data_IF_852415457912
#
_entry.id   IF_852415457912
#
_cell.length_a   1.000
_cell.length_b   1.000
_cell.length_c   1.000
_cell.angle_alpha   90.00
_cell.angle_beta   90.00
_cell.angle_gamma   90.00
#
_symmetry.space_group_name_H-M   'P 1'
#
loop_
_entity.id
_entity.type
_entity.pdbx_description
1 polymer ?
#
# COMPACT_ATOMS: atom_id res chain seq x y z
N UNK A 1 11.08 -10.83 30.32
CA UNK A 1 10.26 -11.82 29.78
C UNK A 1 9.28 -11.15 29.39
N UNK A 2 9.35 -11.05 28.13
CA UNK A 2 8.02 -10.74 27.38
C UNK A 2 7.93 -11.74 26.39
N UNK A 3 6.19 -11.67 27.18
CA UNK A 3 5.53 -13.04 26.63
C UNK A 3 5.14 -12.91 25.37
N UNK A 4 5.66 -14.35 24.55
CA UNK A 4 5.96 -14.21 22.79
C UNK A 4 3.67 -14.53 22.89
N UNK A 5 3.11 -13.60 22.21
CA UNK A 5 1.53 -14.08 22.17
C UNK A 5 1.94 -15.63 21.24
N UNK A 6 0.65 -16.09 21.70
CA UNK A 6 0.60 -17.80 21.21
C UNK A 6 0.30 -17.96 19.60
N UNK A 7 0.01 -16.63 19.28
CA UNK A 7 -0.36 -16.79 17.71
C UNK A 7 0.96 -16.38 16.70
N UNK A 8 0.84 -17.59 16.13
CA UNK A 8 1.72 -18.03 15.11
C UNK A 8 2.13 -17.00 14.03
N UNK A 9 2.73 -16.44 13.76
CA UNK A 9 3.08 -14.85 12.83
C UNK A 9 2.74 -15.66 10.99
N UNK A 10 1.14 -15.20 10.62
CA UNK A 10 1.33 -15.52 9.51
C UNK A 10 1.11 -14.46 8.40
N UNK A 11 1.95 -14.63 7.38
CA UNK A 11 1.88 -13.60 6.29
C UNK A 11 0.65 -13.54 5.69
N UNK A 12 0.78 -12.61 5.07
CA UNK A 12 -0.65 -12.80 4.32
C UNK A 12 -0.20 -11.54 3.14
N UNK A 13 -1.17 -11.51 2.34
CA UNK A 13 -1.68 -10.48 0.82
C UNK A 13 -2.79 -9.50 1.50
N UNK A 14 -2.95 -8.58 1.58
CA UNK A 14 -3.77 -7.73 1.32
C UNK A 14 -4.47 -6.88 -0.10
N UNK A 15 -5.04 -7.17 -0.36
CA UNK A 15 -5.31 -6.20 -2.22
C UNK A 15 -6.60 -5.19 -1.83
N UNK A 16 -6.31 -3.90 -2.28
CA UNK A 16 -7.88 -3.13 -1.97
C UNK A 16 -7.25 -1.90 -3.11
N UNK A 17 -8.29 -1.36 -3.86
CA UNK A 17 -8.54 -1.04 -5.01
C UNK A 17 -9.31 0.80 -4.39
N UNK A 18 -8.05 1.53 -3.84
CA UNK A 18 -8.80 2.76 -3.38
C UNK A 18 -8.19 4.12 -3.78
N UNK A 19 -8.38 5.11 -3.48
CA UNK A 19 -7.61 6.73 -3.94
C UNK A 19 -7.92 6.69 -5.49
N UNK A 20 -8.43 7.96 -5.48
CA UNK A 20 -8.44 8.54 -6.78
C UNK A 20 -7.41 9.60 -6.61
N UNK A 21 -6.45 9.39 -7.76
CA UNK A 21 -5.11 10.68 -7.62
C UNK A 21 -5.88 11.78 -8.53
N UNK A 22 -6.24 12.19 -7.70
CA UNK A 22 -7.12 14.08 -8.54
C UNK A 22 -5.73 15.09 -8.78
N UNK A 23 -5.83 15.33 -9.64
CA UNK A 23 -5.08 16.67 -9.88
C UNK A 23 -6.15 17.79 -11.01
N UNK A 24 -6.38 18.87 -10.48
CA UNK A 24 -6.81 20.59 -10.81
C UNK A 24 -5.94 20.74 -12.16
N UNK A 25 -4.82 19.96 -12.49
CA UNK A 25 -3.85 20.61 -13.53
C UNK A 25 -3.38 19.49 -14.41
N UNK A 26 -4.51 18.12 -14.27
CA UNK A 26 -4.05 17.11 -15.54
C UNK A 26 -4.64 17.12 -16.60
N UNK A 27 -4.88 18.06 -17.78
CA UNK A 27 -5.63 17.97 -18.92
C UNK A 27 -5.63 17.49 -19.54
N UNK A 28 -4.14 17.15 -19.70
CA UNK A 28 -3.38 16.64 -20.96
C UNK A 28 -2.83 14.95 -20.57
N UNK A 29 -3.30 14.89 -19.63
CA UNK A 29 -2.21 13.06 -19.12
C UNK A 29 -3.07 12.03 -19.99
N UNK A 30 -2.31 11.53 -20.53
CA UNK A 30 -3.18 10.24 -21.30
C UNK A 30 -3.77 9.38 -20.16
N UNK A 31 -4.82 8.49 -20.17
CA UNK A 31 -5.76 7.90 -19.43
C UNK A 31 -6.53 8.01 -18.54
N UNK A 32 -6.40 9.47 -18.02
CA UNK A 32 -7.17 10.24 -17.45
C UNK A 32 -8.41 10.11 -17.71
N UNK A 33 -8.91 9.84 -16.48
CA UNK A 33 -10.41 9.70 -16.37
C UNK A 33 -11.32 9.92 -15.56
N UNK A 34 -12.80 9.58 -15.88
CA UNK A 34 -13.79 9.97 -15.02
C UNK A 34 -13.85 8.86 -13.55
N UNK A 35 -13.20 9.05 -12.69
CA UNK A 35 -13.57 8.42 -11.31
C UNK A 35 -14.45 8.47 -10.28
N UNK A 36 -15.40 7.63 -9.52
CA UNK A 36 -16.23 7.37 -8.49
C UNK A 36 -15.43 7.85 -7.06
N UNK A 37 -15.13 8.98 -6.31
CA UNK A 37 -14.09 9.27 -5.19
C UNK A 37 -15.42 8.55 -4.27
N UNK A 38 -15.27 7.46 -3.33
CA UNK A 38 -16.23 6.90 -2.59
C UNK A 38 -16.14 7.79 -0.88
N UNK A 39 -15.46 8.70 -1.04
CA UNK A 39 -14.98 10.07 0.41
C UNK A 39 -15.84 11.22 0.09
N UNK A 40 -15.73 11.53 -1.14
CA UNK A 40 -16.75 13.06 -1.35
C UNK A 40 -18.24 12.35 -1.96
N UNK A 41 -17.94 10.93 -2.89
CA UNK A 41 -19.52 10.84 -3.42
C UNK A 41 -19.63 11.36 -4.41
N UNK A 42 -18.86 11.73 -4.80
CA UNK A 42 -18.29 12.71 -5.98
C UNK A 42 -17.51 11.90 -7.01
N UNK A 43 -17.85 12.13 -8.23
CA UNK A 43 -17.50 12.02 -9.98
C UNK A 43 -16.00 13.15 -10.04
N UNK A 44 -14.77 12.95 -9.84
CA UNK A 44 -13.22 13.44 -10.12
C UNK A 44 -12.76 12.87 -11.11
N UNK A 45 -11.88 13.73 -11.90
CA UNK A 45 -10.79 13.69 -12.79
C UNK A 45 -9.69 12.76 -12.23
N UNK A 46 -9.18 11.69 -12.59
CA UNK A 46 -7.69 11.12 -11.88
C UNK A 46 -8.08 9.44 -12.60
N UNK A 47 -7.01 8.95 -11.65
CA UNK A 47 -6.91 7.69 -11.47
C UNK A 47 -7.60 6.70 -10.29
N UNK A 48 -7.50 5.83 -10.18
CA UNK A 48 -7.74 4.36 -9.07
C UNK A 48 -6.13 3.77 -9.09
N UNK A 49 -5.77 3.61 -8.06
CA UNK A 49 -4.88 2.92 -7.61
C UNK A 49 -5.28 1.45 -6.96
N UNK A 50 -4.84 0.65 -7.58
CA UNK A 50 -5.12 -0.37 -7.30
C UNK A 50 -3.64 -1.09 -6.48
N UNK A 51 -3.68 -1.73 -5.34
CA UNK A 51 -2.62 -2.21 -4.63
C UNK A 51 -2.43 -3.15 -4.51
N UNK A 52 -1.83 -4.13 -4.59
CA UNK A 52 -1.00 -5.40 -3.76
C UNK A 52 0.16 -5.14 -2.39
N UNK A 53 -0.67 -5.50 -1.36
CA UNK A 53 0.09 -5.41 0.01
C UNK A 53 0.94 -6.58 0.38
N UNK A 54 1.85 -6.77 1.58
CA UNK A 54 2.02 -7.92 1.80
C UNK A 54 1.94 -7.43 3.54
N UNK A 55 2.08 -8.30 4.60
CA UNK A 55 2.22 -8.17 5.82
C UNK A 55 2.24 -9.44 6.60
N UNK A 56 2.82 -9.61 7.50
CA UNK A 56 3.96 -10.11 8.75
C UNK A 56 2.75 -10.04 9.95
N UNK A 57 1.89 -9.20 9.88
CA UNK A 57 0.95 -8.86 11.12
C UNK A 57 1.83 -7.86 11.61
N UNK A 58 2.68 -7.54 11.82
CA UNK A 58 3.02 -6.86 12.58
C UNK A 58 3.44 -5.38 11.77
N UNK A 59 4.08 -5.53 10.42
CA UNK A 59 4.60 -4.51 9.36
C UNK A 59 3.36 -4.56 8.18
N UNK A 60 3.75 -3.77 7.44
CA UNK A 60 3.04 -3.66 6.14
C UNK A 60 4.35 -3.13 5.48
N UNK A 61 4.31 -3.92 3.97
CA UNK A 61 4.50 -3.17 2.82
C UNK A 61 4.10 -3.39 1.34
N UNK A 62 3.86 -2.25 0.47
CA UNK A 62 3.50 -2.12 -0.76
C UNK A 62 4.40 -2.96 -1.68
N UNK A 63 4.11 -4.07 -2.30
CA UNK A 63 4.75 -4.56 -3.33
C UNK A 63 4.68 -4.28 -4.71
N UNK A 64 2.92 -3.98 -5.07
CA UNK A 64 2.92 -4.04 -6.40
C UNK A 64 1.55 -2.73 -6.56
N UNK A 65 0.97 -3.00 -7.35
CA UNK A 65 0.67 -1.49 -7.83
C UNK A 65 -0.20 -1.31 -9.55
N UNK A 66 -1.54 -1.17 -9.82
CA UNK A 66 -1.46 -0.43 -10.67
C UNK A 66 -2.40 1.00 -10.94
N UNK A 67 -2.06 1.94 -11.62
CA UNK A 67 -2.96 2.90 -11.92
C UNK A 67 -3.75 3.00 -12.66
N UNK A 68 -5.10 2.75 -12.43
CA UNK A 68 -6.40 2.43 -13.24
C UNK A 68 -7.11 3.70 -13.69
N UNK A 69 -7.19 3.88 -15.36
CA UNK A 69 -8.37 4.57 -15.55
C UNK A 69 -9.61 3.17 -15.98
N UNK A 70 -10.44 3.72 -16.68
CA UNK A 70 -11.90 3.38 -16.89
C UNK A 70 -11.02 2.70 -18.26
N UNK A 71 -12.10 1.56 -18.32
CA UNK A 71 -11.61 0.29 -18.90
C UNK A 71 -12.30 0.82 -20.29
N UNK A 72 -14.16 1.55 -19.97
CA UNK A 72 -15.27 2.21 -20.95
C UNK A 72 -14.00 3.98 -21.47
N UNK A 73 -14.16 3.75 -22.64
CA UNK A 73 -13.43 4.27 -23.48
C UNK A 73 -14.37 6.08 -23.19
N UNK A 74 -15.63 6.06 -23.36
CA UNK A 74 -16.42 7.30 -23.09
C UNK A 74 -16.37 7.86 -21.28
N UNK A 75 -15.72 7.34 -20.72
CA UNK A 75 -15.12 7.79 -19.55
C UNK A 75 -13.73 8.41 -19.14
N UNK A 76 -12.80 7.66 -20.15
CA UNK A 76 -11.25 8.11 -20.77
C UNK A 76 -11.72 9.86 -20.88
N UNK A 77 -10.51 10.56 -20.98
CA UNK A 77 -10.42 11.97 -21.20
C UNK A 77 -9.22 12.20 -22.60
N UNK A 78 -8.57 11.49 -22.54
CA UNK A 78 -7.32 11.44 -23.08
C UNK A 78 -7.22 9.59 -23.40
N UNK A 79 -6.76 9.15 -24.61
CA UNK A 79 -6.11 7.66 -24.75
C UNK A 79 -5.15 7.94 -24.77
N UNK A 80 -4.13 6.80 -24.98
CA UNK A 80 -2.95 6.18 -25.35
C UNK A 80 -2.10 6.67 -26.27
N UNK A 81 -0.68 7.46 -26.31
CA UNK A 81 -0.23 7.79 -27.39
C UNK A 81 -0.12 6.67 -28.36
N UNK A 82 -0.73 7.22 -29.84
CA UNK A 82 -0.91 5.83 -30.43
C UNK A 82 1.17 5.19 -30.84
N UNK A 83 1.98 6.64 -30.78
CA UNK A 83 3.46 6.31 -30.86
C UNK A 83 4.35 5.37 -30.20
N UNK A 84 3.72 5.00 -28.98
CA UNK A 84 4.32 4.30 -27.70
C UNK A 84 4.42 3.02 -28.56
N UNK A 85 5.95 2.99 -28.40
CA UNK A 85 6.39 1.31 -28.30
C UNK A 85 5.79 0.19 -27.49
N UNK A 86 5.45 -0.31 -28.07
CA UNK A 86 4.63 -1.66 -27.40
C UNK A 86 5.60 -3.00 -26.48
N UNK A 87 6.68 -2.81 -26.81
CA UNK A 87 7.60 -3.74 -25.77
C UNK A 87 7.61 -2.61 -24.66
N UNK A 88 7.58 -1.78 -24.76
CA UNK A 88 8.28 -1.07 -23.50
C UNK A 88 7.73 -1.18 -22.46
N UNK A 89 7.84 -1.20 -21.04
CA UNK A 89 7.01 -1.32 -19.61
C UNK A 89 6.25 -0.07 -19.17
N UNK A 90 6.29 0.88 -20.08
CA UNK A 90 5.55 2.11 -19.59
C UNK A 90 4.25 1.57 -20.77
N UNK A 91 4.17 0.88 -22.07
CA UNK A 91 3.10 0.60 -22.60
C UNK A 91 2.21 -0.58 -22.01
N UNK A 92 3.16 -1.60 -21.28
CA UNK A 92 2.67 -2.34 -20.16
C UNK A 92 1.75 -1.79 -19.51
N UNK A 93 2.52 -1.23 -18.55
CA UNK A 93 1.65 -0.21 -17.76
C UNK A 93 0.15 0.64 -17.90
N UNK A 94 0.13 1.21 -19.16
CA UNK A 94 -0.92 1.78 -19.89
C UNK A 94 -2.13 0.71 -20.03
N UNK A 95 -1.90 -0.76 -20.74
CA UNK A 95 -2.38 -1.94 -20.92
C UNK A 95 -3.18 -2.19 -19.26
N UNK A 96 -2.58 -2.29 -18.53
CA UNK A 96 -2.65 -2.50 -17.22
C UNK A 96 -3.75 -1.47 -16.80
N UNK A 97 -3.86 -0.34 -16.98
CA UNK A 97 -4.82 0.83 -16.53
C UNK A 97 -6.15 0.95 -17.36
N UNK A 98 -6.48 0.17 -18.13
CA UNK A 98 -7.51 -0.08 -18.79
C UNK A 98 -7.92 -1.58 -18.88
N UNK A 99 -7.57 -2.37 -18.22
CA UNK A 99 -7.82 -3.49 -17.59
C UNK A 99 -8.78 -3.59 -16.53
N UNK A 100 -9.62 -4.38 -16.52
CA UNK A 100 -10.15 -4.37 -15.12
C UNK A 100 -9.77 -4.82 -13.90
N UNK A 101 -9.94 -4.21 -12.53
CA UNK A 101 -9.16 -4.80 -12.04
C UNK A 101 -9.29 -6.29 -10.88
N UNK A 102 -10.31 -6.86 -11.50
CA UNK A 102 -10.91 -8.31 -11.24
C UNK A 102 -9.66 -8.91 -12.10
N UNK A 103 -9.42 -8.84 -13.20
CA UNK A 103 -8.04 -9.48 -14.11
C UNK A 103 -6.87 -9.08 -13.80
N UNK A 104 -6.53 -7.96 -13.06
CA UNK A 104 -5.34 -7.87 -12.31
C UNK A 104 -4.68 -8.79 -11.14
N UNK A 105 -5.62 -9.00 -10.34
CA UNK A 105 -5.69 -9.71 -9.02
C UNK A 105 -4.74 -10.46 -9.15
N UNK A 106 -5.07 -11.66 -10.39
CA UNK A 106 -4.07 -13.17 -10.35
C UNK A 106 -2.45 -12.45 -10.91
N UNK A 107 -2.47 -12.00 -12.03
CA UNK A 107 -1.07 -11.82 -12.48
C UNK A 107 -0.18 -10.94 -11.42
N UNK A 108 -0.50 -9.85 -10.85
CA UNK A 108 -0.20 -9.49 -9.26
C UNK A 108 0.14 -10.44 -8.29
N UNK A 109 -0.72 -11.33 -7.77
CA UNK A 109 -0.26 -12.22 -7.09
C UNK A 109 0.47 -13.33 -7.34
N UNK A 110 0.45 -13.92 -8.88
CA UNK A 110 1.55 -14.59 -9.20
C UNK A 110 2.78 -14.18 -9.32
N UNK A 111 3.17 -13.07 -9.54
CA UNK A 111 4.37 -12.07 -9.63
C UNK A 111 4.72 -12.00 -8.56
N UNK A 112 4.43 -11.65 -7.33
CA UNK A 112 4.52 -11.54 -6.04
C UNK A 112 5.14 -13.11 -5.65
N UNK A 113 4.70 -14.23 -5.32
CA UNK A 113 4.96 -15.69 -5.25
C UNK A 113 6.08 -15.73 -6.23
N UNK A 114 5.85 -15.65 -7.63
CA UNK A 114 7.23 -16.18 -8.51
C UNK A 114 8.69 -15.20 -7.99
N UNK A 115 8.71 -14.12 -7.23
CA UNK A 115 9.84 -13.33 -6.88
C UNK A 115 10.05 -13.42 -5.34
N UNK A 116 9.51 -14.99 -5.13
CA UNK A 116 9.75 -15.33 -3.82
C UNK A 116 8.84 -14.90 -2.74
N UNK A 117 8.06 -13.92 -2.69
CA UNK A 117 7.38 -13.59 -1.34
C UNK A 117 6.19 -14.40 -0.81
N UNK A 118 6.14 -14.64 0.23
CA UNK A 118 5.64 -15.78 0.94
C UNK A 118 4.60 -15.31 1.33
N UNK A 119 3.06 -16.23 1.19
CA UNK A 119 2.01 -15.53 2.16
C UNK A 119 1.36 -16.55 1.91
N UNK A 120 0.58 -16.56 3.21
CA UNK A 120 -0.36 -17.99 3.36
C UNK A 120 -1.99 -18.04 2.71
N UNK A 121 -2.31 -16.59 2.98
CA UNK A 121 -3.81 -16.19 2.69
C UNK A 121 -3.78 -14.39 1.65
N UNK A 122 -4.32 -14.46 0.86
CA UNK A 122 -4.94 -12.71 0.39
C UNK A 122 -6.12 -12.88 1.31
N UNK A 123 -6.54 -11.49 1.61
CA UNK A 123 -7.11 -10.62 2.09
C UNK A 123 -7.69 -9.63 1.58
N UNK A 124 -8.82 -9.69 1.18
CA UNK A 124 -9.97 -9.01 0.20
C UNK A 124 -10.92 -8.26 0.73
N UNK A 125 -11.28 -6.78 0.18
CA UNK A 125 -12.03 -5.70 0.29
C UNK A 125 -13.50 -6.82 -0.32
N UNK A 126 -14.84 -6.83 0.41
CA UNK A 126 -16.17 -7.40 -0.23
C UNK A 126 -16.50 -6.78 -1.89
N UNK A 127 -15.32 -6.10 -2.71
CA UNK A 127 -15.47 -5.54 -3.64
C UNK A 127 -15.19 -6.48 -4.37
N UNK A 128 -13.96 -7.46 -4.44
CA UNK A 128 -13.52 -8.52 -5.25
C UNK A 128 -13.78 -9.61 -4.60
N UNK A 129 -15.12 -9.64 -3.75
CA UNK A 129 -15.13 -11.52 -3.38
C UNK A 129 -16.22 -12.36 -4.28
N UNK A 130 -16.15 -11.47 -5.86
CA UNK A 130 -17.07 -12.10 -6.83
C UNK A 130 -16.62 -13.73 -6.83
N UNK A 131 -17.05 -14.37 -7.13
CA UNK A 131 -16.98 -16.11 -7.00
C UNK A 131 -16.22 -16.59 -8.19
N UNK A 132 -16.25 -15.62 -9.33
CA UNK A 132 -15.05 -16.23 -10.30
C UNK A 132 -13.69 -15.57 -9.81
N UNK A 133 -13.58 -14.27 -9.25
CA UNK A 133 -12.22 -13.97 -8.68
C UNK A 133 -11.85 -14.73 -7.91
N UNK A 134 -12.43 -15.44 -6.66
CA UNK A 134 -12.57 -16.62 -5.70
C UNK A 134 -11.93 -17.53 -6.25
N UNK A 135 -12.39 -18.43 -7.25
CA UNK A 135 -12.22 -19.50 -8.22
C UNK A 135 -10.56 -19.47 -8.45
N UNK A 136 -10.25 -18.52 -8.75
CA UNK A 136 -9.54 -18.26 -9.95
C UNK A 136 -8.14 -18.26 -9.23
N UNK A 137 -8.07 -17.17 -8.06
CA UNK A 137 -7.16 -16.71 -6.72
C UNK A 137 -6.92 -18.21 -5.86
N UNK A 138 -7.73 -19.33 -5.22
CA UNK A 138 -7.52 -20.03 -4.58
C UNK A 138 -7.11 -21.17 -5.13
N UNK A 139 -6.94 -20.65 -6.37
CA UNK A 139 -5.16 -22.02 -6.99
C UNK A 139 -4.16 -21.73 -6.93
N UNK A 140 -3.94 -20.40 -6.09
CA UNK A 140 -2.46 -20.30 -6.23
C UNK A 140 -2.23 -19.33 -4.17
N UNK A 141 -3.44 -19.04 -3.54
CA UNK A 141 -3.30 -18.57 -2.30
C UNK A 141 -4.84 -18.91 -2.05
N UNK A 142 -4.92 -19.26 -0.57
CA UNK A 142 -6.09 -19.38 0.34
C UNK A 142 -6.21 -17.76 0.34
N UNK A 143 -8.01 -17.69 0.32
CA UNK A 143 -8.36 -16.31 0.29
C UNK A 143 -9.52 -15.82 1.55
N UNK A 144 -9.21 -14.60 2.32
CA UNK A 144 -10.54 -14.58 3.59
C UNK A 144 -10.78 -13.07 2.76
N UNK A 145 -12.20 -13.04 2.83
CA UNK A 145 -12.88 -11.97 2.25
C UNK A 145 -14.30 -11.78 3.06
N UNK A 146 -14.35 -10.76 3.10
CA UNK A 146 -16.08 -10.14 3.50
C UNK A 146 -17.12 -10.53 1.63
N UNK A 147 -17.86 -11.00 1.75
CA UNK A 147 -19.19 -11.46 1.03
C UNK A 147 -20.19 -10.35 0.81
N UNK A 148 -20.67 -9.86 -0.18
CA UNK A 148 -21.59 -9.08 -0.49
C UNK A 148 -23.00 -10.27 -0.33
N UNK A 149 -24.13 -9.94 0.27
CA UNK A 149 -25.45 -10.18 0.01
C UNK A 149 -26.16 -10.02 -1.44
N UNK A 150 -26.02 -10.53 -2.43
CA UNK A 150 -26.23 -10.15 -3.77
C UNK A 150 -26.94 -11.08 -4.90
N UNK A 151 -28.34 -10.90 -5.19
CA UNK A 151 -29.11 -11.98 -5.68
C UNK A 151 -28.99 -13.48 -6.46
N UNK A 152 -27.58 -12.87 -7.42
CA UNK A 152 -27.17 -14.02 -8.20
C UNK A 152 -25.97 -15.06 -7.40
N UNK A 153 -25.51 -14.62 -6.48
CA UNK A 153 -24.77 -15.48 -5.60
C UNK A 153 -24.56 -16.29 -4.96
N UNK A 154 -24.91 -17.35 -5.15
CA UNK A 154 -25.44 -18.83 -4.79
C UNK A 154 -24.44 -19.85 -3.81
N UNK A 155 -24.92 -20.15 -2.55
CA UNK A 155 -24.14 -20.94 -1.99
C UNK A 155 -24.64 -22.65 -1.85
N UNK A 156 -23.83 -23.65 -2.38
CA UNK A 156 -24.69 -24.67 -1.99
C UNK A 156 -24.68 -25.44 -0.54
N UNK A 157 -25.79 -25.56 0.10
CA UNK A 157 -25.45 -26.08 1.57
C UNK A 157 -26.55 -27.33 1.72
N UNK A 158 -26.34 -28.25 1.85
CA UNK A 158 -27.07 -29.59 2.02
C UNK A 158 -27.71 -29.79 0.79
N UNK A 159 -27.35 -29.54 -0.62
CA UNK A 159 -27.32 -29.88 -1.53
C UNK A 159 -28.45 -28.62 -2.31
N UNK A 160 -28.50 -27.70 -1.73
CA UNK A 160 -29.33 -26.71 -1.86
C UNK A 160 -28.72 -25.53 -2.40
N UNK A 161 -28.88 -24.99 -3.24
CA UNK A 161 -28.17 -23.24 -4.03
C UNK A 161 -29.11 -22.62 -3.06
N UNK A 162 -28.40 -21.84 -2.08
CA UNK A 162 -29.14 -20.24 -1.01
C UNK A 162 -28.57 -18.88 -1.64
N UNK A 163 -28.68 -17.97 -1.47
CA UNK A 163 -28.49 -16.89 -1.29
C UNK A 163 -28.25 -16.83 0.13
N UNK A 164 -26.72 -15.73 0.48
CA UNK A 164 -26.10 -15.51 1.57
C UNK A 164 -27.46 -15.33 2.70
N UNK A 165 -28.44 -14.68 2.74
CA UNK A 165 -29.19 -14.42 3.86
C UNK A 165 -30.12 -15.33 3.81
N UNK A 166 -30.45 -16.20 2.79
CA UNK A 166 -31.50 -17.22 2.91
C UNK A 166 -30.52 -18.62 3.61
N UNK A 167 -29.21 -18.77 3.52
CA UNK A 167 -28.43 -19.56 4.28
C UNK A 167 -28.49 -18.92 5.55
N UNK A 168 -27.93 -18.05 6.12
CA UNK A 168 -28.21 -17.42 7.40
C UNK A 168 -29.07 -17.85 8.16
N UNK A 169 -30.54 -17.48 7.46
CA UNK A 169 -31.55 -17.94 8.11
C UNK A 169 -31.75 -19.65 8.32
N UNK A 170 -31.10 -20.07 7.69
CA UNK A 170 -31.40 -21.64 8.19
C UNK A 170 -30.47 -22.34 9.17
N UNK A 171 -29.29 -20.99 9.29
CA UNK A 171 -28.42 -21.33 10.83
C UNK A 171 -29.19 -21.27 12.00
N UNK A 172 -28.45 -22.41 12.82
CA UNK A 172 -28.74 -22.46 14.08
C UNK A 172 -27.68 -21.04 14.44
N UNK A 173 -27.91 -20.34 15.17
CA UNK A 173 -27.33 -19.02 15.87
C UNK A 173 -26.92 -18.67 17.23
N UNK A 174 -25.27 -18.62 17.33
CA UNK A 174 -25.09 -18.17 19.04
C UNK A 174 -25.78 -17.24 19.46
N UNK A 175 -26.53 -17.25 20.67
CA UNK A 175 -27.09 -16.35 21.21
C UNK A 175 -26.52 -15.63 22.32
N UNK A 176 -26.51 -13.86 22.50
CA UNK A 176 -25.48 -13.41 23.24
C UNK A 176 -24.69 -12.64 22.78
N UNK A 177 -23.95 -11.90 23.29
CA UNK A 177 -22.74 -11.26 22.70
C UNK A 177 -21.90 -12.12 22.38
N UNK A 178 -21.84 -13.46 21.60
CA UNK A 178 -21.23 -14.29 20.94
C UNK A 178 -20.42 -13.37 19.47
N UNK A 179 -19.17 -13.46 19.37
CA UNK A 179 -18.23 -12.61 18.04
C UNK A 179 -18.85 -13.77 17.16
N UNK A 180 -18.97 -14.87 17.59
CA UNK A 180 -19.48 -15.51 15.52
C UNK A 180 -20.60 -16.08 16.00
N UNK A 181 -21.71 -15.64 15.42
CA UNK A 181 -23.11 -16.04 15.49
C UNK A 181 -23.44 -17.11 14.35
N UNK A 182 -22.64 -17.63 13.53
CA UNK A 182 -22.86 -18.95 12.89
C UNK A 182 -21.38 -19.26 11.89
N UNK A 183 -21.01 -20.63 11.95
CA UNK A 183 -20.43 -20.84 10.91
C UNK A 183 -20.72 -22.26 10.76
N UNK A 184 -20.55 -21.97 8.84
CA UNK A 184 -20.91 -23.55 7.95
C UNK A 184 -19.92 -23.39 6.95
N UNK A 185 -19.73 -24.84 6.41
CA UNK A 185 -18.99 -24.93 5.12
C UNK A 185 -19.77 -25.23 4.68
N UNK A 186 -19.60 -24.71 3.05
CA UNK A 186 -20.35 -24.27 1.98
C UNK A 186 -19.91 -24.80 0.93
N UNK A 187 -20.33 -25.28 -0.64
CA UNK A 187 -19.82 -25.56 -1.62
C UNK A 187 -19.93 -24.51 -2.70
N UNK A 188 -18.96 -24.03 -2.86
CA UNK A 188 -19.19 -22.59 -4.10
C UNK A 188 -19.43 -23.31 -5.57
N UNK A 189 -19.38 -22.33 -6.40
CA UNK A 189 -19.78 -22.44 -7.72
C UNK A 189 -18.68 -23.45 -8.80
N UNK A 190 -17.62 -23.23 -8.29
CA UNK A 190 -16.62 -24.39 -8.49
C UNK A 190 -16.52 -25.56 -7.99
N UNK A 191 -17.10 -26.35 -7.37
CA UNK A 191 -17.14 -27.33 -6.58
C UNK A 191 -16.59 -27.45 -5.43
N UNK A 192 -16.20 -26.46 -4.51
CA UNK A 192 -15.04 -26.24 -4.21
C UNK A 192 -15.63 -25.89 -2.78
N UNK A 193 -15.01 -26.60 -1.61
CA UNK A 193 -15.51 -25.86 -0.43
C UNK A 193 -14.81 -24.59 0.37
N UNK A 194 -15.72 -24.36 0.76
CA UNK A 194 -15.14 -23.22 1.72
C UNK A 194 -15.91 -22.75 2.71
N UNK A 195 -15.40 -22.04 3.77
CA UNK A 195 -16.30 -21.97 5.64
C UNK A 195 -16.33 -20.53 5.47
N UNK A 196 -17.84 -20.07 5.71
CA UNK A 196 -18.53 -18.85 5.83
C UNK A 196 -18.74 -18.56 7.23
N UNK A 197 -18.23 -17.98 7.82
CA UNK A 197 -19.00 -17.26 9.43
C UNK A 197 -19.53 -16.07 9.34
N UNK A 198 -20.26 -16.01 9.77
CA UNK A 198 -20.79 -14.34 10.46
C UNK A 198 -21.07 -14.52 11.98
N UNK A 199 -20.37 -12.78 11.57
CA UNK A 199 -20.22 -11.99 12.47
C UNK A 199 -21.17 -10.52 13.05
N UNK A 200 -21.60 -10.52 14.20
CA UNK A 200 -22.17 -9.21 15.00
C UNK A 200 -21.93 -8.34 13.97
N UNK A 201 -22.59 -6.98 12.97
CA UNK A 201 -22.46 -6.18 13.01
C UNK A 201 -23.88 -4.93 13.50
N UNK A 202 -22.97 -3.87 14.32
CA UNK A 202 -24.28 -2.44 14.26
C UNK A 202 -25.12 -1.69 13.13
N UNK A 203 -24.51 -2.18 11.85
CA UNK A 203 -25.05 -1.72 10.77
C UNK A 203 -26.55 -2.40 10.50
N UNK A 204 -27.03 -1.82 10.02
CA UNK A 204 -28.54 -1.97 9.05
C UNK A 204 -28.66 -3.71 9.10
N UNK A 205 -28.16 -4.26 9.02
CA UNK A 205 -27.83 -6.10 8.45
C UNK A 205 -27.55 -6.87 9.68
N UNK A 206 -27.35 -6.25 10.80
CA UNK A 206 -26.80 -7.43 12.56
C UNK A 206 -26.12 -8.19 12.04
N UNK A 207 -25.71 -8.35 11.00
CA UNK A 207 -24.51 -9.21 10.64
C UNK A 207 -23.49 -8.89 9.45
N UNK A 208 -21.96 -9.51 9.32
CA UNK A 208 -21.12 -9.22 8.13
C UNK A 208 -21.28 -11.00 8.14
N UNK A 209 -20.75 -11.28 6.59
CA UNK A 209 -20.09 -12.40 6.54
C UNK A 209 -18.56 -12.49 5.76
N UNK A 210 -18.09 -13.18 6.49
CA UNK A 210 -16.54 -13.58 6.12
C UNK A 210 -16.45 -14.90 5.60
N UNK A 211 -15.84 -15.34 4.27
CA UNK A 211 -15.71 -16.35 3.69
C UNK A 211 -13.96 -16.76 3.65
N UNK A 212 -13.61 -17.92 4.29
CA UNK A 212 -12.31 -18.54 4.00
C UNK A 212 -12.45 -19.97 2.97
N UNK A 213 -11.45 -19.72 2.13
CA UNK A 213 -11.06 -20.85 1.35
C UNK A 213 -10.26 -21.97 1.94
N UNK A 214 -9.78 -21.90 2.98
CA UNK A 214 -9.01 -22.42 4.04
C UNK A 214 -10.09 -23.08 4.48
N UNK A 215 -10.21 -24.33 4.92
CA UNK A 215 -11.57 -24.73 5.87
C UNK A 215 -10.95 -25.55 7.17
N UNK A 216 -9.23 -25.59 7.23
CA UNK A 216 -8.88 -26.05 8.33
C UNK A 216 -8.76 -24.72 9.37
N UNK A 217 -8.76 -23.84 9.02
CA UNK A 217 -8.54 -22.14 10.18
C UNK A 217 -9.31 -22.70 11.02
N UNK A 218 -8.87 -22.03 11.94
CA UNK A 218 -10.18 -22.04 13.25
C UNK A 218 -11.17 -20.21 13.07
N UNK A 219 -12.71 -20.23 13.22
CA UNK A 219 -13.23 -19.60 13.14
C UNK A 219 -12.81 -18.13 13.58
N UNK A 220 -12.11 -17.70 14.45
CA UNK A 220 -11.40 -17.17 15.52
C UNK A 220 -10.26 -16.12 14.25
N UNK A 221 -9.55 -17.03 13.95
CA UNK A 221 -8.02 -17.04 13.17
C UNK A 221 -8.70 -16.11 12.24
N UNK A 222 -9.98 -16.52 11.18
CA UNK A 222 -10.49 -15.75 10.12
C UNK A 222 -11.07 -14.48 10.32
N UNK A 223 -11.08 -14.16 11.87
CA UNK A 223 -12.23 -12.97 12.19
C UNK A 223 -10.33 -12.09 11.96
N UNK A 224 -9.00 -12.13 12.64
CA UNK A 224 -8.07 -11.82 13.44
C UNK A 224 -7.26 -11.26 11.77
N UNK A 225 -7.41 -12.76 11.08
CA UNK A 225 -6.44 -12.37 9.47
C UNK A 225 -7.44 -11.09 9.09
N UNK A 226 -8.84 -11.04 9.18
CA UNK A 226 -9.74 -9.92 7.97
C UNK A 226 -9.57 -8.49 8.66
N UNK A 227 -9.09 -8.53 10.11
CA UNK A 227 -9.29 -7.47 10.59
C UNK A 227 -7.96 -6.53 10.06
N UNK A 228 -6.52 -8.06 9.56
CA UNK A 228 -5.13 -7.13 9.08
C UNK A 228 -5.65 -6.31 7.75
N UNK A 229 -6.73 -6.62 7.62
CA UNK A 229 -6.88 -5.74 6.48
C UNK A 229 -6.52 -4.44 6.47
N UNK A 230 -7.42 -3.66 7.47
CA UNK A 230 -6.72 -2.70 8.09
C UNK A 230 -5.44 -2.07 7.72
N UNK A 231 -4.41 -3.06 7.54
CA UNK A 231 -3.03 -2.07 7.20
C UNK A 231 -3.09 -1.59 5.92
N UNK A 232 -3.56 -2.05 4.98
CA UNK A 232 -3.41 -1.10 3.63
C UNK A 232 -4.31 0.04 3.51
N UNK A 233 -4.95 0.59 4.43
CA UNK A 233 -5.80 1.45 4.27
C UNK A 233 -4.96 2.53 5.48
N UNK A 234 -4.41 1.95 6.53
CA UNK A 234 -3.03 2.95 7.22
C UNK A 234 -2.08 3.37 6.06
N UNK A 235 -1.81 2.00 5.65
CA UNK A 235 -0.64 2.46 4.52
C UNK A 235 -0.85 3.54 3.56
N UNK A 236 -2.46 3.85 3.13
CA UNK A 236 -2.62 4.70 1.94
C UNK A 236 -2.87 6.26 2.88
N UNK A 237 -3.10 6.00 4.11
CA UNK A 237 -3.14 7.15 5.15
C UNK A 237 -1.60 7.69 4.78
N UNK A 238 -0.91 7.13 5.30
CA UNK A 238 0.32 7.39 5.66
C UNK A 238 1.23 7.99 4.19
N UNK A 239 0.89 7.17 3.45
CA UNK A 239 1.45 7.72 1.76
C UNK A 239 0.59 8.57 1.48
N UNK A 240 -0.55 9.74 1.37
CA UNK A 240 -1.89 10.63 1.62
C UNK A 240 -1.02 11.51 2.40
N UNK A 241 -0.58 11.48 3.67
CA UNK A 241 -0.74 12.66 4.71
C UNK A 241 0.78 12.88 4.95
N UNK A 242 1.53 11.78 4.80
CA UNK A 242 3.01 12.20 4.91
C UNK A 242 4.30 12.19 3.44
N UNK A 243 3.91 11.14 2.37
CA UNK A 243 4.26 10.74 1.58
C UNK A 243 4.34 11.51 -0.06
N UNK A 244 2.93 12.62 0.06
CA UNK A 244 2.33 13.50 -0.86
C UNK A 244 2.35 12.64 -1.94
N UNK A 245 1.45 11.05 -1.86
CA UNK A 245 0.80 10.47 -2.68
C UNK A 245 0.01 11.49 -3.64
N UNK A 246 -0.89 11.55 -3.21
CA UNK A 246 -1.99 12.93 -3.63
C UNK A 246 -1.65 14.31 -4.06
N UNK A 247 -0.99 14.95 -3.52
CA UNK A 247 -1.15 16.46 -3.27
C UNK A 247 0.23 16.90 -3.95
N UNK A 248 0.78 18.03 -4.17
CA UNK A 248 1.83 18.61 -4.56
C UNK A 248 2.36 17.92 -6.11
N UNK A 249 1.43 17.25 -6.27
CA UNK A 249 2.04 16.41 -8.41
C UNK A 249 2.38 17.33 -9.09
N UNK A 250 3.02 17.39 -9.40
CA UNK A 250 2.91 18.75 -10.95
C UNK A 250 3.22 18.03 -12.21
N UNK A 251 3.36 16.19 -12.15
CA UNK A 251 4.14 15.63 -13.01
C UNK A 251 2.66 15.57 -14.02
N UNK A 252 2.87 15.76 -15.50
CA UNK A 252 1.70 16.01 -16.90
C UNK A 252 1.50 14.49 -17.55
N UNK A 253 2.68 13.71 -17.31
CA UNK A 253 2.74 12.54 -18.31
C UNK A 253 2.66 11.16 -17.34
N UNK A 254 1.87 10.08 -17.99
CA UNK A 254 1.56 9.18 -17.18
C UNK A 254 2.66 8.35 -16.27
N UNK A 255 3.74 7.68 -17.23
CA UNK A 255 4.85 7.59 -16.87
C UNK A 255 5.61 8.07 -15.40
N UNK A 256 5.74 9.46 -15.69
CA UNK A 256 5.82 9.98 -13.97
C UNK A 256 5.26 9.97 -13.10
N UNK A 257 4.01 9.66 -13.40
CA UNK A 257 2.77 9.15 -12.20
C UNK A 257 3.13 7.87 -11.19
N UNK A 258 3.46 7.02 -12.44
CA UNK A 258 3.72 5.68 -11.81
C UNK A 258 4.95 6.10 -11.06
N UNK A 259 6.15 6.48 -12.48
CA UNK A 259 7.41 6.47 -10.85
C UNK A 259 7.24 7.15 -9.85
N UNK A 260 6.20 8.52 -9.89
CA UNK A 260 6.00 9.06 -8.30
C UNK A 260 5.53 7.95 -7.83
N UNK A 261 4.61 7.31 -7.84
CA UNK A 261 4.01 6.28 -7.35
C UNK A 261 4.76 5.61 -6.78
N UNK A 262 5.31 4.55 -7.54
CA UNK A 262 6.71 3.58 -7.39
C UNK A 262 7.81 4.38 -6.17
N UNK A 263 8.07 5.96 -6.17
CA UNK A 263 9.03 6.19 -5.02
C UNK A 263 8.09 6.59 -3.37
N UNK A 264 6.90 6.81 -3.48
CA UNK A 264 5.82 6.83 -2.44
C UNK A 264 5.92 5.17 -1.90
N UNK A 265 5.38 4.42 -2.76
CA UNK A 265 5.80 2.76 -2.37
C UNK A 265 7.17 2.78 -1.56
N UNK A 266 8.83 3.04 -2.43
CA UNK A 266 9.24 2.51 -1.92
C UNK A 266 9.58 3.67 -0.85
N UNK A 267 9.79 4.46 -0.41
CA UNK A 267 10.00 5.22 0.36
C UNK A 267 9.07 4.64 1.50
N UNK A 268 8.03 4.28 1.85
CA UNK A 268 7.09 3.74 2.89
C UNK A 268 7.87 2.85 3.12
N UNK A 269 8.24 1.41 2.58
CA UNK A 269 8.68 0.40 2.85
C UNK A 269 10.26 0.97 3.43
N UNK A 270 11.01 1.38 3.13
CA UNK A 270 12.44 1.51 3.61
C UNK A 270 12.27 2.45 5.32
N UNK A 271 10.91 3.43 5.13
CA UNK A 271 10.50 3.73 6.38
C UNK A 271 10.24 2.41 7.37
N UNK A 272 9.24 1.92 6.99
CA UNK A 272 8.88 0.99 8.11
C UNK A 272 9.94 -0.28 8.40
N UNK A 273 10.90 -0.67 7.32
CA UNK A 273 11.74 -1.48 7.59
C UNK A 273 12.82 -0.60 8.42
N UNK A 274 12.88 0.22 8.45
CA UNK A 274 14.00 1.25 10.03
C UNK A 274 13.69 1.24 10.80
N UNK A 275 11.99 1.52 10.80
CA UNK A 275 11.33 1.45 12.12
C UNK A 275 11.37 -0.29 13.28
N UNK A 276 11.21 -0.88 12.16
CA UNK A 276 11.17 -2.72 12.51
C UNK A 276 13.03 -2.44 13.03
N UNK A 277 14.01 -2.27 11.96
CA UNK A 277 15.35 -2.67 12.14
C UNK A 277 15.49 -2.08 13.82
N UNK A 278 15.61 -0.65 14.03
CA UNK A 278 15.65 0.20 15.10
C UNK A 278 15.04 -0.06 16.21
N UNK A 279 14.09 -1.12 16.16
CA UNK A 279 13.03 -1.08 17.49
C UNK A 279 12.45 0.19 17.69
N UNK A 280 12.26 1.26 16.94
CA UNK A 280 11.97 2.66 17.03
C UNK A 280 10.38 2.76 17.49
N UNK A 281 10.48 2.84 18.59
CA UNK A 281 8.82 3.28 18.94
C UNK A 281 7.90 4.47 18.63
N UNK A 282 8.87 5.59 18.16
CA UNK A 282 7.82 6.54 17.48
C UNK A 282 7.26 6.50 16.08
N UNK A 283 6.05 7.36 16.01
CA UNK A 283 5.16 7.00 15.03
C UNK A 283 5.73 6.81 13.83
N UNK A 284 5.55 6.34 12.51
CA UNK A 284 5.52 6.72 11.37
C UNK A 284 5.78 7.97 10.75
N UNK A 285 4.48 8.92 11.59
CA UNK A 285 4.74 10.59 11.31
C UNK A 285 5.69 11.29 11.85
N UNK A 286 5.72 10.88 12.91
CA UNK A 286 7.05 11.21 13.69
C UNK A 286 9.01 10.51 13.15
N UNK A 287 9.06 9.44 12.86
CA UNK A 287 9.88 8.90 12.06
C UNK A 287 10.26 9.28 10.75
N UNK A 288 9.19 10.11 9.80
CA UNK A 288 9.06 10.83 8.80
C UNK A 288 9.62 12.19 8.87
N UNK A 289 9.26 13.10 9.86
CA UNK A 289 9.62 14.23 10.73
C UNK A 289 11.46 14.31 10.89
N UNK A 290 11.23 13.40 11.51
CA UNK A 290 12.87 13.45 11.97
C UNK A 290 14.00 13.14 11.13
N UNK A 291 13.40 11.94 9.92
CA UNK A 291 14.24 11.84 8.75
C UNK A 291 14.19 13.20 7.75
N UNK A 292 13.44 13.87 7.86
CA UNK A 292 13.28 15.04 6.54
C UNK A 292 14.03 16.23 7.76
N UNK A 293 13.87 16.07 9.01
CA UNK A 293 14.63 17.37 9.21
C UNK A 293 16.36 17.31 9.50
N UNK A 294 16.84 15.62 9.85
CA UNK A 294 18.03 15.53 9.21
C UNK A 294 18.34 16.00 8.06
N UNK A 295 17.64 15.45 7.06
CA UNK A 295 17.98 15.60 5.58
C UNK A 295 18.03 16.97 5.50
N UNK A 296 17.35 17.88 5.87
CA UNK A 296 17.06 19.68 5.62
C UNK A 296 18.68 20.03 6.34
N UNK A 297 18.83 19.48 7.52
CA UNK A 297 20.17 19.79 8.28
C UNK A 297 21.18 19.39 7.51
N UNK A 298 21.37 18.26 6.87
CA UNK A 298 22.56 17.94 5.77
C UNK A 298 22.75 18.56 4.59
N UNK A 299 21.42 19.03 4.01
CA UNK A 299 21.50 20.19 2.78
C UNK A 299 22.38 21.56 3.10
N UNK A 300 21.89 21.77 4.38
CA UNK A 300 22.22 23.14 4.77
C UNK A 300 23.28 23.13 4.92
N UNK A 301 24.12 22.37 5.44
CA UNK A 301 25.73 22.28 6.19
C UNK A 301 26.23 22.31 4.47
N UNK A 302 26.05 21.35 3.74
CA UNK A 302 26.14 21.38 2.56
C UNK A 302 26.48 22.46 1.47
N UNK A 303 24.85 23.38 1.66
CA UNK A 303 24.96 24.49 1.30
C UNK A 303 26.33 25.73 1.69
N UNK A 304 25.89 25.07 3.03
CA UNK A 304 26.88 26.24 3.44
C UNK A 304 28.47 26.38 3.66
N UNK A 305 28.67 25.24 3.77
CA UNK A 305 30.36 24.65 2.78
C UNK A 305 30.72 25.19 1.43
N UNK A 306 29.68 24.56 0.69
CA UNK A 306 29.50 25.51 -0.84
C UNK A 306 30.08 27.06 -0.77
N UNK A 307 29.04 28.04 0.02
CA UNK A 307 29.36 28.94 -0.70
C UNK A 307 30.67 29.40 0.50
N UNK A 308 31.22 28.84 1.43
CA UNK A 308 32.43 29.29 2.51
C UNK A 308 33.49 28.93 1.20
N UNK A 309 33.61 27.80 0.41
CA UNK A 309 34.33 27.21 -0.12
C UNK A 309 34.33 28.19 -1.02
N UNK A 310 33.98 29.26 -1.62
CA UNK A 310 33.51 29.72 -2.62
C UNK A 310 34.17 31.31 -2.54
N UNK A 311 33.66 31.70 -0.88
CA UNK A 311 34.74 33.27 -0.57
C UNK A 311 35.61 32.80 -0.52
N UNK A 312 36.34 31.72 0.24
CA UNK A 312 37.83 31.51 0.46
C UNK A 312 38.49 31.66 -0.41
N UNK A 313 37.95 30.93 -2.06
CA UNK A 313 38.51 31.06 -3.32
C UNK A 313 39.19 32.09 -3.77
N UNK A 314 37.62 33.33 -3.42
CA UNK A 314 37.28 34.73 -3.54
C UNK A 314 38.69 35.41 -2.98
N UNK A 315 38.33 35.03 -1.46
CA UNK A 315 39.88 35.88 -0.84
C UNK A 315 41.33 35.40 -0.92
N UNK A 316 41.48 33.94 -1.51
CA UNK A 316 42.90 33.07 -2.52
C UNK A 316 43.47 34.39 -3.14
N UNK A 317 41.89 34.42 -3.84
CA UNK A 317 42.78 35.09 -5.49
C UNK A 317 42.64 36.48 -5.09
N UNK A 318 42.15 37.49 -4.64
CA UNK A 318 42.88 38.77 -3.68
C UNK A 318 43.71 39.25 -2.65
N UNK A 319 44.13 37.71 -1.46
CA UNK A 319 45.12 38.34 -0.49
C UNK A 319 45.99 37.34 -0.31
N UNK A 320 46.21 36.63 -1.55
CA UNK A 320 47.44 35.64 -1.70
C UNK A 320 47.77 34.52 -0.09
N UNK A 321 46.26 34.24 0.30
CA UNK A 321 46.62 33.14 1.52
C UNK A 321 46.62 31.64 1.22
N UNK A 322 47.42 31.40 2.19
CA UNK A 322 48.21 30.18 1.82
C UNK A 322 46.65 28.85 2.04
N UNK A 323 46.75 27.75 1.82
CA UNK A 323 45.64 26.83 1.75
C UNK A 323 45.53 26.21 2.93
N UNK A 324 46.16 26.52 3.52
CA UNK A 324 46.39 25.89 5.89
C UNK A 324 46.24 26.99 6.54
N UNK A 325 46.04 28.20 5.92
CA UNK A 325 45.14 29.61 6.58
C UNK A 325 43.22 29.51 6.17
N UNK A 326 43.43 29.17 4.74
CA UNK A 326 42.16 28.74 4.55
C UNK A 326 41.63 27.69 4.98
N UNK A 327 41.71 26.26 5.11
CA UNK A 327 41.04 25.31 5.85
C UNK A 327 40.77 25.66 7.25
N UNK A 328 41.57 26.22 7.90
CA UNK A 328 42.14 26.35 9.15
C UNK A 328 40.83 27.70 9.15
N UNK A 329 40.55 28.81 8.80
CA UNK A 329 39.34 29.40 8.81
C UNK A 329 38.17 28.79 8.43
N UNK A 330 38.14 27.95 7.53
CA UNK A 330 36.78 27.53 7.36
C UNK A 330 36.35 26.22 8.15
N UNK A 331 37.35 25.39 8.67
CA UNK A 331 37.19 24.68 9.88
C UNK A 331 36.48 25.59 11.14
N UNK A 332 37.06 26.29 11.08
CA UNK A 332 36.52 27.49 12.64
C UNK A 332 35.24 27.77 12.35
N UNK A 333 34.50 28.52 11.38
CA UNK A 333 33.71 29.22 10.87
C UNK A 333 32.85 28.15 10.47
N UNK A 334 32.99 27.10 10.17
CA UNK A 334 32.19 25.47 10.13
C UNK A 334 31.94 25.11 11.37
N UNK A 335 33.32 25.06 12.65
CA UNK A 335 32.35 24.76 13.82
C UNK A 335 31.73 25.48 14.47
N UNK A 336 31.72 26.83 14.67
CA UNK A 336 30.97 28.28 14.59
C UNK A 336 29.27 27.82 14.22
N UNK A 337 28.97 28.03 13.17
CA UNK A 337 27.86 27.53 12.29
C UNK A 337 27.42 26.53 13.08
N UNK A 338 27.79 25.32 13.13
CA UNK A 338 27.36 24.23 13.35
C UNK A 338 26.89 24.64 15.17
N UNK A 339 28.10 25.12 15.86
CA UNK A 339 26.98 24.91 17.38
C UNK A 339 26.22 26.42 17.40
N UNK A 340 26.28 27.45 16.30
CA UNK A 340 24.90 28.37 16.63
C UNK A 340 23.63 28.21 15.73
N UNK A 341 23.59 27.41 15.04
CA UNK A 341 22.33 26.64 14.30
C UNK A 341 21.95 25.79 15.03
N UNK A 342 22.82 24.36 16.30
CA UNK A 342 22.20 23.39 17.15
C UNK A 342 22.13 22.49 16.15
N UNK A 343 23.16 22.42 15.05
CA UNK A 343 22.97 21.07 13.84
C UNK A 343 24.16 20.15 14.57
N UNK A 344 23.47 19.53 15.68
CA UNK A 344 23.95 18.86 16.43
C UNK A 344 24.17 17.78 15.15
N UNK A 345 25.33 16.84 15.31
CA UNK A 345 26.09 15.37 14.25
C UNK A 345 25.30 14.28 15.59
N UNK A 346 23.99 13.73 15.52
CA UNK A 346 23.72 12.28 15.44
C UNK A 346 24.70 11.97 14.88
N UNK A 347 25.38 10.88 15.20
CA UNK A 347 26.21 9.69 14.50
C UNK A 347 25.58 8.94 13.54
N UNK A 348 25.45 9.08 12.28
CA UNK A 348 24.81 8.12 11.27
C UNK A 348 24.82 6.76 12.12
N UNK A 349 23.79 5.93 12.16
CA UNK A 349 24.09 4.49 12.10
C UNK A 349 25.08 4.06 11.09
N UNK A 350 26.25 3.61 11.80
CA UNK A 350 27.55 2.65 10.37
C UNK A 350 26.53 1.47 10.16
N UNK A 351 26.17 1.88 9.09
CA UNK A 351 25.84 0.68 8.26
C UNK A 351 27.10 0.03 8.12
N UNK A 352 27.24 -1.20 8.96
CA UNK A 352 28.12 -1.81 8.85
C UNK A 352 27.72 -3.41 7.48
N UNK A 353 28.30 -2.98 6.23
CA UNK A 353 28.50 -2.93 5.20
C UNK A 353 29.42 -4.12 5.26
N UNK A 354 29.19 -5.62 5.93
CA UNK A 354 29.89 -7.03 5.42
C UNK A 354 29.28 -7.33 4.18
N UNK A 355 29.73 -6.62 2.63
CA UNK A 355 29.80 -7.45 1.32
C UNK A 355 30.85 -8.26 1.25
N UNK A 356 31.22 -9.41 1.85
CA UNK A 356 31.83 -10.72 1.46
C UNK A 356 31.18 -11.30 0.45
#
# INVERSE_FOLDING_TARGET
MTSLSPYKIVNFFSIEATTTLTHRVLKKVELLSRVFDHSTSKYLKGFRLLTLGWSDGNSFSGIDFALLSSAKEKNRYNEINPGIDKRTCGYQRRKEAITKSTKLLEPMVKNAIKIGIQAKYLVMDSWFSIPSVISTLRNHIHIICMLKDLPNWLYEYKGKKLRLKDLYGKLKKKRGKAKIKASVLVTLPDGKKARIIFVPCDKKRGWLALLSTDISIADEEIIRLYGKRWDIEVFFKMCKQHLKLVKEIQIRNYDGLIGHTSLVMARYNILTLFQRESVDQRSFGDLFRACNEELASITFIDALKRIMQLAMSVLRKAHNLSETIINSILDLIMGEAIAYFGLNNSPMPQLKGDWG
#
